data_IF_981254232044
#
_entry.id   IF_981254232044
#
_cell.length_a   1.000
_cell.length_b   1.000
_cell.length_c   1.000
_cell.angle_alpha   90.00
_cell.angle_beta   90.00
_cell.angle_gamma   90.00
#
_symmetry.space_group_name_H-M   'P 1'
#
loop_
_entity.id
_entity.type
_entity.pdbx_description
1 polymer ?
#
# COMPACT_ATOMS: atom_id res chain seq x y z
N UNK A 1 24.64 7.07 -4.07
CA UNK A 1 24.05 8.33 -2.63
C UNK A 1 23.14 8.83 -3.14
N UNK A 2 22.43 9.55 -4.46
CA UNK A 2 21.57 10.42 -4.65
C UNK A 2 20.35 9.84 -4.41
N UNK A 3 20.02 8.39 -5.54
CA UNK A 3 19.10 7.52 -5.59
C UNK A 3 18.31 7.04 -4.43
N UNK A 4 19.23 6.75 -3.45
CA UNK A 4 19.00 6.05 -2.13
C UNK A 4 18.18 7.22 -0.97
N UNK A 5 18.93 8.57 -1.49
CA UNK A 5 18.35 9.70 -0.65
C UNK A 5 16.71 10.24 -1.14
N UNK A 6 16.33 10.27 -2.34
CA UNK A 6 15.35 10.42 -3.01
C UNK A 6 14.78 9.59 -2.70
N UNK A 7 14.48 7.92 -2.96
CA UNK A 7 13.65 7.18 -2.06
C UNK A 7 13.20 7.67 -0.79
N UNK A 8 13.89 7.84 0.16
CA UNK A 8 13.28 7.97 1.59
C UNK A 8 12.75 9.38 1.61
N UNK A 9 13.40 10.25 1.15
CA UNK A 9 12.82 11.65 0.94
C UNK A 9 11.15 11.34 0.19
N UNK A 10 10.78 10.89 -0.80
CA UNK A 10 9.58 10.35 -1.06
C UNK A 10 8.72 9.83 -0.09
N UNK A 11 8.96 8.65 0.71
CA UNK A 11 8.61 8.24 2.09
C UNK A 11 7.87 8.64 2.84
N UNK A 12 8.80 9.78 2.61
CA UNK A 12 8.91 11.06 4.53
C UNK A 12 7.65 11.92 3.62
N UNK A 13 8.11 12.55 2.96
CA UNK A 13 6.64 13.22 2.07
C UNK A 13 4.81 12.33 1.75
N UNK A 14 5.27 11.22 1.66
CA UNK A 14 4.08 10.60 1.20
C UNK A 14 3.62 10.10 3.07
N UNK A 15 4.51 10.17 3.55
CA UNK A 15 3.92 9.64 5.20
C UNK A 15 3.33 11.00 5.83
N UNK A 16 4.02 12.16 5.54
CA UNK A 16 3.75 13.38 6.17
C UNK A 16 2.28 13.69 5.78
N UNK A 17 1.98 13.51 4.38
CA UNK A 17 0.82 13.71 3.56
C UNK A 17 0.03 12.87 4.25
N UNK A 18 0.02 11.86 3.96
CA UNK A 18 -1.08 11.35 5.18
C UNK A 18 -1.25 11.90 6.38
N UNK A 19 -0.32 11.84 7.39
CA UNK A 19 -0.50 12.58 8.52
C UNK A 19 -1.50 13.89 8.35
N UNK A 20 -0.82 14.26 7.57
CA UNK A 20 -1.64 15.33 7.69
C UNK A 20 -3.16 16.32 7.06
N UNK A 21 -3.56 15.08 6.23
CA UNK A 21 -5.05 14.73 6.09
C UNK A 21 -5.87 13.80 6.77
N UNK A 22 -4.80 13.20 7.61
CA UNK A 22 -5.51 12.63 8.87
C UNK A 22 -6.30 13.84 10.00
N UNK A 23 -4.89 14.90 9.97
CA UNK A 23 -5.02 16.05 11.27
C UNK A 23 -5.82 16.80 10.72
N UNK A 24 -6.15 16.96 9.10
CA UNK A 24 -7.57 18.22 8.53
C UNK A 24 -8.42 17.41 8.77
N UNK A 25 -9.18 16.17 9.20
CA UNK A 25 -10.46 15.89 9.27
C UNK A 25 -11.11 15.14 8.46
N UNK A 26 -10.10 15.00 7.41
CA UNK A 26 -10.54 14.54 5.95
C UNK A 26 -9.72 12.75 6.15
N UNK A 27 -10.91 12.05 6.74
CA UNK A 27 -9.94 10.42 7.14
C UNK A 27 -10.96 10.20 5.31
N UNK A 28 -10.02 10.21 4.50
CA UNK A 28 -10.23 9.86 2.91
C UNK A 28 -10.32 8.62 2.87
N UNK A 29 -11.31 8.47 2.33
CA UNK A 29 -12.35 6.97 1.99
C UNK A 29 -10.91 6.56 0.98
N UNK A 30 -10.49 5.12 0.74
CA UNK A 30 -9.73 4.39 0.54
C UNK A 30 -9.85 4.60 -1.27
N UNK A 31 -9.35 5.11 -2.25
CA UNK A 31 -9.78 5.13 -3.14
C UNK A 31 -8.82 4.37 -4.52
N UNK A 32 -8.93 3.70 -5.28
CA UNK A 32 -7.80 3.25 -6.48
C UNK A 32 -7.02 5.01 -7.26
N UNK A 33 -7.62 5.67 -7.12
CA UNK A 33 -6.91 7.19 -7.14
C UNK A 33 -6.06 7.53 -6.27
N UNK A 34 -6.04 7.50 -4.93
CA UNK A 34 -4.95 7.62 -3.77
C UNK A 34 -4.09 6.92 -3.49
N UNK A 35 -4.46 5.56 -4.16
CA UNK A 35 -3.66 4.00 -4.09
C UNK A 35 -2.35 4.43 -5.00
N UNK A 36 -3.09 5.21 -6.61
CA UNK A 36 -2.56 5.38 -7.31
C UNK A 36 -1.33 6.59 -7.05
N UNK A 37 -2.44 7.71 -6.46
CA UNK A 37 -1.39 8.71 -6.19
C UNK A 37 -0.20 8.69 -5.09
N UNK A 38 0.01 7.69 -4.17
CA UNK A 38 1.15 6.97 -3.45
C UNK A 38 1.60 6.31 -4.37
N UNK A 39 1.58 5.30 -5.70
CA UNK A 39 2.63 5.06 -6.04
C UNK A 39 3.17 6.24 -7.14
N UNK A 40 2.17 7.17 -7.85
CA UNK A 40 3.19 8.24 -7.66
C UNK A 40 4.47 8.95 -7.26
N UNK A 41 3.65 9.15 -5.90
CA UNK A 41 4.84 9.87 -4.89
C UNK A 41 5.74 9.12 -4.74
N UNK A 42 5.47 7.69 -4.36
CA UNK A 42 7.12 7.03 -4.56
C UNK A 42 8.08 6.63 -5.44
N UNK A 43 7.47 6.74 -6.51
CA UNK A 43 8.23 6.58 -7.55
C UNK A 43 9.00 8.11 -7.96
N UNK A 44 8.37 9.05 -7.51
CA UNK A 44 8.87 10.92 -7.69
C UNK A 44 9.85 10.97 -8.20
N UNK A 45 10.48 11.24 -9.76
CA UNK A 45 11.65 11.61 -9.41
C UNK A 45 13.25 10.41 -9.33
N UNK A 46 12.66 9.39 -9.54
CA UNK A 46 13.33 8.25 -9.55
C UNK A 46 13.47 8.01 -10.89
N UNK A 47 14.87 7.15 -11.47
CA UNK A 47 14.91 6.68 -12.69
C UNK A 47 14.27 5.68 -12.61
N UNK A 48 12.85 5.70 -14.08
CA UNK A 48 11.96 4.86 -14.36
C UNK A 48 12.28 3.55 -14.95
N UNK A 49 12.05 2.62 -14.70
CA UNK A 49 12.41 1.14 -15.73
C UNK A 49 11.52 1.40 -16.63
N UNK A 50 11.98 0.57 -17.98
CA UNK A 50 11.54 0.59 -19.02
C UNK A 50 9.91 0.10 -18.85
N UNK A 51 9.05 1.00 -19.65
CA UNK A 51 7.99 0.47 -19.56
C UNK A 51 6.95 0.89 -17.99
N UNK A 52 7.69 1.38 -17.34
CA UNK A 52 7.06 1.88 -15.76
C UNK A 52 6.41 3.28 -15.64
N UNK A 53 5.44 3.53 -15.24
CA UNK A 53 4.67 4.84 -15.57
C UNK A 53 4.15 5.20 -13.86
N UNK A 54 4.74 5.56 -13.15
CA UNK A 54 4.34 6.47 -11.98
C UNK A 54 3.03 6.25 -11.33
N UNK A 55 2.11 6.30 -10.49
CA UNK A 55 0.93 6.23 -10.42
C UNK A 55 0.04 5.21 -11.38
N UNK A 56 0.63 4.91 -12.64
CA UNK A 56 -0.37 3.98 -13.97
C UNK A 56 -0.25 3.11 -13.20
N UNK A 57 -1.45 2.00 -13.67
CA UNK A 57 -1.33 0.60 -13.47
C UNK A 57 -0.83 -0.08 -14.89
N UNK A 58 0.05 -1.04 -14.61
CA UNK A 58 0.95 -1.70 -15.91
C UNK A 58 0.23 -2.01 -16.54
N UNK A 59 0.48 -2.34 -17.94
CA UNK A 59 -0.43 -2.62 -19.26
C UNK A 59 0.59 -4.23 -19.46
N UNK A 60 1.17 -4.54 -18.90
CA UNK A 60 2.28 -6.00 -19.34
C UNK A 60 2.23 -6.45 -18.05
N UNK A 61 1.87 -7.99 -18.00
CA UNK A 61 2.10 -9.07 -17.23
C UNK A 61 3.57 -8.54 -16.66
N UNK A 62 3.38 -9.36 -15.23
CA UNK A 62 4.85 -9.13 -14.09
C UNK A 62 4.67 -10.62 -13.42
N UNK A 63 6.06 -11.01 -13.42
CA UNK A 63 6.24 -12.06 -12.35
C UNK A 63 7.32 -11.94 -10.90
N UNK A 64 6.40 -12.18 -10.27
CA UNK A 64 7.13 -11.56 -8.68
C UNK A 64 7.17 -12.54 -8.07
N UNK A 65 8.98 -12.69 -8.03
CA UNK A 65 9.47 -13.95 -7.31
C UNK A 65 8.82 -15.46 -8.13
N UNK A 66 7.94 -15.97 -7.46
CA UNK A 66 7.37 -17.35 -7.70
C UNK A 66 6.35 -17.45 -8.72
N UNK A 67 5.57 -16.62 -8.16
CA UNK A 67 4.19 -16.42 -8.52
C UNK A 67 3.83 -14.65 -10.12
N UNK A 68 2.88 -15.15 -10.53
CA UNK A 68 2.24 -14.19 -11.58
C UNK A 68 1.20 -12.90 -10.68
N UNK A 69 1.73 -12.14 -10.95
CA UNK A 69 0.71 -11.14 -10.77
C UNK A 69 -0.67 -11.05 -11.34
N UNK A 70 -2.21 -10.29 -10.82
CA UNK A 70 -3.30 -10.61 -11.70
C UNK A 70 -3.00 -10.86 -13.33
N UNK A 71 -3.87 -10.68 -14.04
CA UNK A 71 -3.81 -9.67 -15.54
C UNK A 71 -3.99 -8.57 -15.57
N UNK A 72 -3.00 -7.84 -16.28
CA UNK A 72 -2.71 -6.39 -16.58
C UNK A 72 -4.13 -5.68 -16.52
N UNK A 73 -4.96 -6.44 -17.61
CA UNK A 73 -6.54 -6.01 -18.02
C UNK A 73 -7.19 -5.81 -16.40
N UNK A 74 -7.18 -6.66 -15.47
CA UNK A 74 -8.18 -7.15 -14.38
C UNK A 74 -7.68 -5.94 -13.30
N UNK A 75 -6.26 -5.83 -13.42
CA UNK A 75 -6.25 -4.88 -12.10
C UNK A 75 -6.79 -3.57 -11.86
N UNK A 76 -6.86 -3.04 -12.89
CA UNK A 76 -7.93 -1.79 -12.39
C UNK A 76 -8.64 -2.03 -11.67
N UNK A 77 -9.98 -2.76 -12.09
CA UNK A 77 -11.16 -3.80 -11.96
C UNK A 77 -10.71 -4.01 -10.01
N UNK A 78 -9.54 -5.13 -9.96
CA UNK A 78 -9.38 -5.29 -8.75
C UNK A 78 -9.14 -4.73 -7.59
N UNK A 79 -8.51 -3.54 -7.95
CA UNK A 79 -7.90 -2.49 -7.17
C UNK A 79 -9.32 -1.42 -6.87
N UNK A 80 -10.21 -1.52 -7.62
CA UNK A 80 -10.97 -0.46 -6.78
C UNK A 80 -12.46 -1.83 -6.16
N UNK A 81 -12.24 -2.58 -6.49
CA UNK A 81 -12.79 -3.75 -5.49
C UNK A 81 -12.22 -3.80 -4.43
N UNK A 82 -11.14 -4.07 -4.20
CA UNK A 82 -10.11 -4.07 -2.77
C UNK A 82 -10.68 -3.02 -1.88
N UNK A 83 -10.89 -1.69 -2.91
CA UNK A 83 -11.59 -0.34 -2.37
C UNK A 83 -12.70 -0.03 -1.46
N UNK A 84 -13.33 -0.60 -2.13
CA UNK A 84 -15.20 -0.50 -1.65
C UNK A 84 -14.84 -1.90 -0.73
N UNK A 85 -14.16 -3.19 -0.28
CA UNK A 85 -14.30 -4.39 0.36
C UNK A 85 -13.41 -3.37 1.71
N UNK A 86 -12.21 -2.61 1.43
CA UNK A 86 -11.99 -2.37 2.63
C UNK A 86 -12.45 -1.25 3.39
N UNK A 87 -13.21 -0.34 2.93
CA UNK A 87 -14.14 0.82 3.33
C UNK A 87 -14.96 0.10 3.96
N UNK A 88 -15.84 -0.29 3.12
CA UNK A 88 -17.38 -1.35 3.59
C UNK A 88 -17.02 -2.01 5.29
N UNK A 89 -15.91 -2.49 5.39
CA UNK A 89 -15.46 -2.96 6.37
C UNK A 89 -14.79 -2.09 7.24
N UNK A 90 -14.52 -0.93 7.41
CA UNK A 90 -13.86 -0.05 7.96
C UNK A 90 -15.49 0.69 8.59
N UNK A 91 -16.28 0.36 7.92
CA UNK A 91 -17.89 1.34 8.32
C UNK A 91 -18.67 0.72 9.43
N UNK A 92 -18.19 -1.14 8.78
CA UNK A 92 -19.18 -1.74 10.23
C UNK A 92 -18.61 -1.72 11.38
N UNK A 93 -18.04 -1.05 11.91
CA UNK A 93 -17.00 -0.48 12.83
C UNK A 93 -18.13 -0.46 14.18
N UNK A 94 -17.78 -1.16 14.71
CA UNK A 94 -18.01 -1.07 16.42
C UNK A 94 -16.99 0.10 17.19
N UNK A 95 -17.32 1.16 18.48
CA UNK A 95 -16.26 1.58 19.29
C UNK A 95 -15.55 0.31 19.49
N UNK A 96 -15.47 -0.70 20.32
CA UNK A 96 -15.01 -1.36 21.04
C UNK A 96 -13.95 -2.89 20.18
N UNK A 97 -13.64 -2.51 18.70
CA UNK A 97 -13.32 -3.33 18.11
C UNK A 97 -12.46 -2.70 16.82
N UNK A 98 -12.37 -1.68 17.04
CA UNK A 98 -11.78 -0.68 15.72
C UNK A 98 -10.04 -0.75 15.87
N UNK A 99 -9.38 -1.03 16.79
CA UNK A 99 -8.01 -0.92 16.74
C UNK A 99 -8.03 -2.33 16.15
N UNK A 100 -8.08 -3.54 16.28
CA UNK A 100 -7.91 -4.96 16.50
C UNK A 100 -8.23 -4.89 14.45
N UNK A 101 -9.58 -4.46 14.48
CA UNK A 101 -10.04 -4.43 12.76
C UNK A 101 -9.40 -3.74 12.01
N UNK A 102 -8.66 -2.70 12.35
CA UNK A 102 -7.66 -1.57 11.92
C UNK A 102 -6.18 -2.27 11.31
N UNK A 103 -5.60 -2.79 12.22
CA UNK A 103 -4.74 -3.73 12.11
C UNK A 103 -5.01 -4.82 11.05
N UNK A 104 -6.35 -5.59 11.37
CA UNK A 104 -6.52 -6.86 10.47
C UNK A 104 -6.90 -6.30 8.70
N UNK A 105 -7.19 -5.31 8.70
CA UNK A 105 -7.22 -4.39 7.58
C UNK A 105 -6.61 -4.12 6.93
N UNK A 106 -5.71 -3.29 7.76
CA UNK A 106 -4.03 -3.43 7.08
C UNK A 106 -3.38 -4.30 6.53
N UNK A 107 -3.28 -5.11 6.92
CA UNK A 107 -3.17 -6.64 6.96
C UNK A 107 -3.33 -7.34 5.71
N UNK A 108 -4.66 -7.27 5.68
CA UNK A 108 -5.89 -7.50 4.16
C UNK A 108 -5.62 -6.65 2.94
N UNK A 109 -5.31 -5.42 3.23
CA UNK A 109 -4.70 -4.60 2.04
C UNK A 109 -3.25 -4.89 1.89
N UNK A 110 -2.32 -5.23 2.36
CA UNK A 110 -1.44 -5.08 2.01
C UNK A 110 -1.22 -6.45 1.20
N UNK A 111 -1.91 -7.25 1.62
CA UNK A 111 -2.07 -8.63 0.92
C UNK A 111 -2.53 -9.02 -0.66
N UNK A 112 -3.65 -8.31 -0.65
CA UNK A 112 -4.43 -8.16 -1.58
C UNK A 112 -3.69 -7.30 -2.78
N UNK A 113 -2.81 -5.94 -2.39
CA UNK A 113 -1.76 -5.21 -3.17
C UNK A 113 -0.70 -6.08 -3.80
N UNK A 114 -0.05 -6.69 -2.84
CA UNK A 114 1.15 -7.58 -3.26
C UNK A 114 0.68 -8.44 -4.50
N UNK A 115 -0.26 -9.44 -3.87
CA UNK A 115 -1.52 -10.39 -5.06
C UNK A 115 -1.61 -9.77 -6.50
N UNK A 116 -2.44 -8.52 -6.33
CA UNK A 116 -3.04 -8.14 -7.77
C UNK A 116 -1.62 -7.32 -8.53
N UNK A 117 -0.76 -6.67 -7.45
CA UNK A 117 0.63 -6.48 -7.78
C UNK A 117 0.18 -5.16 -9.42
N UNK A 118 -0.46 -3.81 -9.08
CA UNK A 118 -1.44 -3.28 -9.50
C UNK A 118 0.17 -2.44 -10.74
N UNK A 119 0.93 -2.21 -10.52
CA UNK A 119 1.83 -1.33 -10.53
C UNK A 119 3.32 -1.88 -11.35
N UNK A 120 4.10 -1.05 -12.17
CA UNK A 120 4.89 -1.53 -12.77
C UNK A 120 6.32 -1.58 -11.77
N UNK A 121 6.50 -0.78 -10.88
CA UNK A 121 7.22 -0.77 -9.40
C UNK A 121 6.81 -0.47 -8.77
N UNK A 122 7.34 -0.38 -7.41
CA UNK A 122 6.78 0.28 -5.77
C UNK A 122 5.68 -0.42 -5.28
N UNK A 123 5.11 -1.50 -5.80
CA UNK A 123 3.99 -2.44 -5.01
C UNK A 123 4.15 -2.19 -3.37
N UNK A 124 5.56 -2.24 -3.18
CA UNK A 124 5.98 -3.07 -1.80
C UNK A 124 5.46 -2.05 -1.10
N UNK A 125 6.69 -0.58 -1.15
CA UNK A 125 6.14 1.18 -0.89
C UNK A 125 5.05 1.16 -0.23
N UNK A 126 4.37 1.13 -1.46
CA UNK A 126 2.66 1.74 -2.31
C UNK A 126 2.03 0.98 -0.98
N UNK A 127 2.25 -0.62 -0.67
CA UNK A 127 1.47 -1.49 0.29
C UNK A 127 1.17 -0.72 1.58
N UNK A 128 2.58 -0.53 1.71
CA UNK A 128 2.85 0.07 3.32
C UNK A 128 2.44 1.29 3.55
N UNK A 129 2.31 2.06 2.70
CA UNK A 129 1.40 3.99 2.94
C UNK A 129 -0.02 3.34 2.98
N UNK A 130 -0.56 2.34 2.49
CA UNK A 130 -1.90 1.92 2.58
C UNK A 130 -1.76 1.18 3.53
N UNK A 131 -0.90 0.68 4.39
CA UNK A 131 -1.07 -0.10 5.90
C UNK A 131 -0.84 0.88 6.53
N UNK A 132 -0.29 1.85 6.55
CA UNK A 132 -0.10 2.90 7.35
C UNK A 132 -1.31 4.04 7.08
N UNK A 133 -2.38 4.22 6.32
CA UNK A 133 -3.14 4.64 6.28
C UNK A 133 -3.86 4.45 7.10
N UNK A 134 -4.52 2.95 7.57
CA UNK A 134 -5.38 2.45 7.71
C UNK A 134 -5.38 1.94 8.92
N UNK A 135 -3.95 1.47 9.22
CA UNK A 135 -3.63 1.85 10.83
C UNK A 135 -3.78 3.17 11.47
N UNK A 136 -3.54 4.35 11.33
CA UNK A 136 -3.81 5.56 11.41
C UNK A 136 -5.56 6.17 11.49
N UNK A 137 -6.21 5.62 10.58
CA UNK A 137 -7.55 5.53 10.53
C UNK A 137 -7.92 4.69 12.03
N UNK A 138 -7.65 3.56 11.85
CA UNK A 138 -7.78 2.66 13.07
C UNK A 138 -7.58 3.54 14.52
N UNK A 139 -6.91 4.36 14.73
CA UNK A 139 -6.62 5.30 15.68
C UNK A 139 -5.32 4.47 16.64
N UNK A 140 -4.99 4.00 15.69
CA UNK A 140 -3.22 3.43 16.08
C UNK A 140 -2.31 4.48 15.62
N UNK A 141 -1.08 4.53 17.50
CA UNK A 141 -0.28 5.53 17.51
C UNK A 141 0.74 5.67 16.03
N UNK A 142 0.81 7.09 15.51
CA UNK A 142 1.84 6.39 14.80
C UNK A 142 3.30 5.83 14.77
N UNK A 143 4.01 5.88 15.91
CA UNK A 143 5.19 5.23 16.41
C UNK A 143 4.35 3.68 16.74
N UNK A 144 3.54 3.06 16.81
CA UNK A 144 3.42 1.87 16.83
C UNK A 144 3.08 1.29 15.59
N UNK A 145 2.10 2.26 14.60
CA UNK A 145 1.59 1.57 12.91
C UNK A 145 3.49 1.28 12.32
N UNK A 146 4.33 2.41 12.49
CA UNK A 146 5.44 2.65 12.09
C UNK A 146 6.32 1.21 12.47
N UNK A 147 6.06 0.89 13.60
CA UNK A 147 6.44 -0.44 13.76
C UNK A 147 6.44 -1.54 13.31
N UNK A 148 4.59 -1.65 13.32
CA UNK A 148 4.11 -2.65 12.23
C UNK A 148 4.41 -2.70 11.04
N UNK A 149 4.25 -1.91 10.28
CA UNK A 149 4.65 -2.50 9.35
C UNK A 149 6.15 -2.38 8.49
N UNK A 150 7.50 -2.04 9.64
CA UNK A 150 8.84 -2.45 9.47
C UNK A 150 9.12 -3.67 9.69
N UNK A 151 8.05 -4.39 10.58
CA UNK A 151 8.21 -5.64 11.23
C UNK A 151 7.97 -6.96 10.05
N UNK A 152 6.67 -6.28 9.81
CA UNK A 152 6.08 -7.16 8.60
C UNK A 152 7.00 -6.86 7.44
N UNK A 153 7.96 -6.08 6.93
CA UNK A 153 8.80 -6.38 6.12
C UNK A 153 9.62 -7.41 5.86
N UNK A 154 10.25 -7.84 7.16
CA UNK A 154 11.00 -9.31 7.20
C UNK A 154 10.38 -10.27 7.47
N UNK A 155 8.93 -10.31 7.96
CA UNK A 155 7.69 -11.67 8.15
C UNK A 155 7.71 -11.64 6.51
N UNK A 156 7.00 -11.04 5.44
CA UNK A 156 6.71 -11.25 4.37
C UNK A 156 8.05 -11.71 3.11
N UNK A 157 9.06 -11.33 3.85
CA UNK A 157 10.74 -11.68 2.45
C UNK A 157 10.71 -12.67 3.00
N UNK A 158 10.31 -13.53 4.53
CA UNK A 158 11.23 -15.04 5.03
C UNK A 158 9.99 -15.86 4.49
N UNK A 159 8.50 -15.25 4.04
CA UNK A 159 7.52 -15.93 3.44
C UNK A 159 7.66 -16.42 1.46
N UNK A 160 8.98 -15.45 1.42
CA UNK A 160 9.10 -15.67 0.03
C UNK A 160 9.92 -16.59 0.39
N UNK A 161 10.92 -16.69 1.20
CA UNK A 161 11.98 -18.18 0.93
C UNK A 161 11.43 -19.36 1.65
N UNK A 162 10.21 -19.48 2.37
CA UNK A 162 10.07 -20.60 2.77
C UNK A 162 8.67 -20.89 1.46
N UNK A 163 9.46 -21.87 0.39
CA UNK A 163 8.02 -22.30 -0.38
C UNK A 163 6.69 -23.08 0.25
N UNK A 164 5.56 -22.41 -0.29
CA UNK A 164 3.73 -23.02 -0.04
C UNK A 164 3.64 -23.71 -1.18
N UNK A 165 3.95 -24.71 -1.41
CA UNK A 165 3.52 -25.75 -2.75
C UNK A 165 4.79 -25.37 -3.86
#
# INVERSE_FOLDING_TARGET
MAYQGREVENILIACNTILEDLIAGEPANLTAGLIKSYNGLVLAGLPAKEGVVPGEIRKIPVVVGSYRGAPAEDCEYLLERLCVFLNAERERETTLDRLSLSVLLAVTAHLYLAWIHPFGDGNGRTARLVELLLLLNGGVPAPAAHLLIRRRSDAFCALRASRIC
#
